data_IF_602750057605
#
_entry.id   IF_602750057605
#
_cell.length_a   1.000
_cell.length_b   1.000
_cell.length_c   1.000
_cell.angle_alpha   90.00
_cell.angle_beta   90.00
_cell.angle_gamma   90.00
#
_symmetry.space_group_name_H-M   'P 1'
#
loop_
_entity.id
_entity.type
_entity.pdbx_description
1 polymer ?
#
# COMPACT_ATOMS: atom_id res chain seq x y z
N UNK A 1 -3.74 -14.91 -22.09
CA UNK A 1 -4.28 -14.08 -20.36
C UNK A 1 -2.16 -14.01 -19.95
N UNK A 2 -1.12 -15.03 -20.09
CA UNK A 2 0.13 -14.96 -19.83
C UNK A 2 0.67 -13.74 -20.51
N UNK A 3 -0.06 -13.72 -21.89
CA UNK A 3 0.94 -12.70 -22.43
C UNK A 3 0.86 -11.43 -22.33
N UNK A 4 -0.92 -11.12 -21.71
CA UNK A 4 -1.08 -9.69 -21.23
C UNK A 4 -0.88 -9.38 -20.15
N UNK A 5 -0.62 -10.19 -19.34
CA UNK A 5 0.52 -10.39 -17.98
C UNK A 5 1.67 -9.78 -17.88
N UNK A 6 2.42 -10.43 -18.74
CA UNK A 6 3.79 -9.87 -18.83
C UNK A 6 3.76 -9.20 -19.56
N UNK A 7 2.90 -8.37 -20.09
CA UNK A 7 2.94 -6.94 -20.90
C UNK A 7 2.94 -6.16 -20.03
N UNK A 8 1.68 -6.04 -19.00
CA UNK A 8 1.61 -4.94 -18.02
C UNK A 8 2.29 -5.35 -16.53
N UNK A 9 3.20 -6.43 -16.51
CA UNK A 9 4.16 -6.34 -15.46
C UNK A 9 5.09 -5.44 -16.17
N UNK A 10 5.48 -6.27 -17.45
CA UNK A 10 6.87 -4.48 -17.74
C UNK A 10 6.68 -3.70 -17.87
N UNK A 11 5.06 -3.18 -18.33
CA UNK A 11 4.59 -1.89 -18.61
C UNK A 11 4.88 -0.72 -16.56
N UNK A 12 3.95 -1.55 -15.83
CA UNK A 12 4.10 -1.19 -14.27
C UNK A 12 5.98 -1.09 -13.97
N UNK A 13 6.73 -1.88 -13.67
CA UNK A 13 7.89 -2.53 -13.62
C UNK A 13 8.98 -1.00 -14.04
N UNK A 14 8.09 -0.59 -15.24
CA UNK A 14 9.13 0.59 -15.66
C UNK A 14 8.45 2.24 -15.14
N UNK A 15 7.76 2.14 -14.90
CA UNK A 15 6.77 3.54 -14.46
C UNK A 15 7.09 4.23 -13.25
N UNK A 16 7.87 4.95 -12.90
CA UNK A 16 8.84 4.97 -11.39
C UNK A 16 7.82 5.73 -10.67
N UNK A 17 5.91 6.02 -11.04
CA UNK A 17 5.19 6.22 -10.35
C UNK A 17 4.82 5.30 -9.56
N UNK A 18 5.13 4.07 -9.87
CA UNK A 18 4.47 2.95 -8.51
C UNK A 18 5.22 2.70 -7.68
N UNK A 19 6.34 2.96 -8.26
CA UNK A 19 7.63 2.71 -7.40
C UNK A 19 7.68 4.11 -6.69
N UNK A 20 7.07 5.02 -6.70
CA UNK A 20 7.00 6.18 -5.66
C UNK A 20 6.40 5.60 -4.90
N UNK A 21 4.62 5.73 -5.10
CA UNK A 21 4.06 5.32 -4.42
C UNK A 21 3.67 4.35 -3.98
N UNK A 22 5.11 3.28 -4.23
CA UNK A 22 4.86 2.07 -3.23
C UNK A 22 6.13 2.63 -1.80
N UNK A 23 6.95 3.50 -2.46
CA UNK A 23 7.77 4.13 -1.34
C UNK A 23 7.14 5.10 -0.29
N UNK A 24 5.95 5.74 -0.81
CA UNK A 24 5.29 7.01 -0.28
C UNK A 24 4.28 5.79 0.54
N UNK A 25 3.67 4.83 0.34
CA UNK A 25 2.76 3.57 1.18
C UNK A 25 3.89 3.33 2.87
N UNK A 26 5.26 2.59 1.91
CA UNK A 26 5.58 2.44 3.01
C UNK A 26 6.40 3.40 4.17
N UNK A 27 6.55 4.45 3.71
CA UNK A 27 6.38 5.41 4.55
C UNK A 27 5.29 5.96 5.24
N UNK A 28 4.04 6.08 4.62
CA UNK A 28 3.35 6.56 5.58
C UNK A 28 2.60 5.60 6.60
N UNK A 29 2.80 4.23 6.58
CA UNK A 29 2.60 3.28 7.12
C UNK A 29 3.34 3.16 8.88
N UNK A 30 4.93 3.32 8.25
CA UNK A 30 6.13 3.94 9.66
C UNK A 30 5.41 4.98 10.35
N UNK A 31 5.21 5.81 9.22
CA UNK A 31 5.00 7.08 10.06
C UNK A 31 3.48 7.39 10.79
N UNK A 32 2.37 6.47 10.46
CA UNK A 32 1.22 6.52 10.98
C UNK A 32 0.93 5.28 11.77
N UNK A 33 1.78 4.49 11.28
CA UNK A 33 1.77 3.13 12.42
C UNK A 33 2.78 3.37 13.62
N UNK A 34 3.68 4.07 13.04
CA UNK A 34 4.56 4.06 14.69
C UNK A 34 5.38 5.33 15.20
N UNK A 35 5.87 6.18 14.44
CA UNK A 35 6.36 7.28 14.33
C UNK A 35 5.56 8.38 15.19
N UNK A 36 4.33 8.61 14.78
CA UNK A 36 3.50 9.37 15.10
C UNK A 36 2.65 8.89 16.63
N UNK A 37 2.58 8.20 16.65
CA UNK A 37 2.08 7.22 17.99
C UNK A 37 3.45 7.17 18.96
N UNK A 38 4.38 6.65 18.54
CA UNK A 38 5.76 6.58 19.80
C UNK A 38 5.80 8.43 20.18
N UNK A 39 6.03 9.39 19.32
CA UNK A 39 6.05 10.70 19.50
C UNK A 39 5.34 11.41 20.62
N UNK A 40 3.33 10.82 20.58
CA UNK A 40 2.64 11.31 21.28
C UNK A 40 2.94 10.84 22.19
N UNK A 41 3.25 9.43 22.44
CA UNK A 41 3.27 8.87 23.48
C UNK A 41 4.69 9.51 24.76
N UNK A 42 5.75 9.82 24.28
CA UNK A 42 7.04 10.17 24.23
C UNK A 42 6.82 12.11 24.78
N UNK A 43 6.22 12.73 23.97
CA UNK A 43 5.72 13.81 24.69
C UNK A 43 3.77 13.82 24.71
N UNK A 44 3.71 13.29 25.77
CA UNK A 44 2.42 13.62 25.87
C UNK A 44 1.65 14.76 26.21
N UNK A 45 0.72 15.67 25.77
CA UNK A 45 -0.06 16.87 25.51
C UNK A 45 -0.75 17.15 26.82
N UNK A 46 -0.99 18.09 27.56
CA UNK A 46 -1.84 18.07 28.81
C UNK A 46 -3.07 17.70 28.54
N UNK A 47 -3.73 17.57 27.42
CA UNK A 47 -4.35 16.83 27.38
C UNK A 47 -5.08 15.42 26.60
N UNK A 48 -4.04 14.66 27.33
CA UNK A 48 -3.83 13.35 26.71
C UNK A 48 -4.41 12.17 27.82
N UNK A 49 -5.67 12.25 27.48
CA UNK A 49 -6.31 11.35 28.03
C UNK A 49 -6.17 9.63 27.71
N UNK A 50 -5.35 8.65 28.25
CA UNK A 50 -5.55 7.73 27.91
C UNK A 50 -6.57 7.05 27.50
N UNK A 51 -7.25 6.68 26.66
CA UNK A 51 -8.55 5.78 26.31
C UNK A 51 -8.69 4.43 27.29
N UNK A 52 -9.63 4.18 27.82
CA UNK A 52 -9.91 2.84 29.09
C UNK A 52 -9.11 3.21 30.05
N UNK A 53 -8.26 3.70 30.36
CA UNK A 53 -7.46 4.14 32.15
C UNK A 53 -6.74 3.34 32.11
N UNK A 54 -6.17 3.28 31.20
CA UNK A 54 -4.52 2.43 31.17
C UNK A 54 -3.62 3.31 31.63
N UNK A 55 -2.90 3.20 31.99
CA UNK A 55 -1.22 4.61 32.47
C UNK A 55 -0.35 4.62 31.49
N UNK A 56 -0.13 5.80 30.73
CA UNK A 56 1.05 6.04 30.01
C UNK A 56 2.18 5.14 29.90
N UNK A 57 2.65 4.43 30.94
CA UNK A 57 3.44 3.68 30.78
C UNK A 57 3.22 2.01 30.34
N UNK A 58 1.82 2.01 30.34
CA UNK A 58 1.52 0.29 29.88
C UNK A 58 1.43 0.68 28.21
N UNK A 59 0.74 2.16 27.56
CA UNK A 59 0.72 2.22 26.65
C UNK A 59 2.38 2.00 25.81
N UNK A 60 2.73 2.48 26.58
CA UNK A 60 4.38 2.57 26.17
C UNK A 60 4.96 1.03 25.99
N UNK A 61 4.62 0.31 26.58
CA UNK A 61 4.47 -1.34 26.74
C UNK A 61 4.08 -2.16 25.79
N UNK A 62 2.87 -1.48 24.96
CA UNK A 62 2.11 -1.99 24.00
C UNK A 62 2.63 -1.54 22.46
N UNK A 63 3.28 -0.07 22.70
CA UNK A 63 4.13 0.13 21.20
C UNK A 63 5.61 -0.37 21.53
N UNK A 64 6.06 -1.20 22.69
CA UNK A 64 7.58 -2.17 22.04
C UNK A 64 7.23 -3.01 20.62
N UNK A 65 8.27 -2.82 19.87
CA UNK A 65 8.78 -3.80 18.75
C UNK A 65 7.70 -5.10 19.16
N UNK A 66 7.50 -5.79 19.89
CA UNK A 66 7.84 -7.08 19.77
C UNK A 66 5.42 -7.18 19.67
N UNK A 67 5.06 -5.87 19.87
CA UNK A 67 3.60 -5.71 19.41
C UNK A 67 3.73 -4.60 17.97
N UNK A 68 4.37 -4.57 17.34
CA UNK A 68 4.50 -3.58 15.78
C UNK A 68 3.89 -4.16 14.95
N UNK A 69 4.09 -5.68 14.76
CA UNK A 69 3.20 -6.67 13.38
C UNK A 69 1.65 -5.97 14.07
N UNK A 70 1.68 -6.03 15.01
CA UNK A 70 -0.17 -5.89 15.49
C UNK A 70 -1.06 -4.80 15.71
N UNK A 71 0.07 -3.60 15.95
CA UNK A 71 -0.11 -2.11 15.21
C UNK A 71 -0.19 -1.73 14.39
N UNK A 72 0.95 -2.26 13.28
CA UNK A 72 0.66 -2.00 12.30
C UNK A 72 -0.28 -2.30 11.18
N UNK A 73 -0.84 -3.41 12.00
CA UNK A 73 -2.21 -4.06 11.21
C UNK A 73 -3.31 -3.07 11.22
N UNK A 74 -3.64 -2.40 12.28
CA UNK A 74 -4.43 -1.73 12.18
C UNK A 74 -4.17 -0.18 11.48
N UNK A 75 -2.98 0.06 10.90
CA UNK A 75 -2.25 1.30 10.43
C UNK A 75 -2.65 0.82 8.94
N UNK A 76 -2.37 -0.01 8.82
CA UNK A 76 -2.65 -1.16 7.25
C UNK A 76 -3.88 -1.02 6.75
N UNK A 77 -4.89 -0.78 7.76
CA UNK A 77 -6.16 -1.07 7.14
C UNK A 77 -6.35 0.02 6.20
N UNK A 78 -6.39 1.30 6.93
CA UNK A 78 -6.73 2.37 6.54
C UNK A 78 -6.28 3.20 5.53
N UNK A 79 -4.53 2.92 5.33
CA UNK A 79 -3.21 3.90 4.81
C UNK A 79 -3.35 3.24 3.68
N UNK A 80 -2.90 1.49 3.95
CA UNK A 80 -2.90 0.63 2.87
C UNK A 80 -4.15 0.19 1.95
N UNK A 81 -5.54 0.47 2.25
CA UNK A 81 -6.46 0.10 1.64
C UNK A 81 -6.90 1.79 0.35
N UNK A 82 -6.34 2.57 0.95
CA UNK A 82 -6.65 3.94 0.25
C UNK A 82 -5.16 4.35 -0.93
N UNK A 83 -4.36 4.35 -0.18
CA UNK A 83 -3.20 3.92 -1.26
C UNK A 83 -3.20 2.53 -2.74
N UNK A 84 -3.81 1.72 -2.10
CA UNK A 84 -3.68 0.24 -3.02
C UNK A 84 -4.82 1.21 -4.29
N UNK A 85 -5.94 1.05 -3.32
CA UNK A 85 -7.02 1.93 -4.63
C UNK A 85 -6.35 3.01 -5.33
N UNK A 86 -5.60 3.85 -5.26
CA UNK A 86 -5.02 4.90 -5.84
C UNK A 86 -3.79 4.31 -6.66
N UNK A 87 -3.16 3.14 -6.28
CA UNK A 87 -2.29 1.83 -7.40
C UNK A 87 -3.44 1.73 -8.59
N UNK A 88 -4.33 0.82 -8.07
CA UNK A 88 -5.32 0.81 -9.28
C UNK A 88 -5.85 2.09 -10.81
N UNK A 89 -6.34 3.07 -9.47
CA UNK A 89 -6.76 4.25 -10.27
C UNK A 89 -5.90 4.66 -11.54
N UNK A 90 -4.63 4.78 -10.73
CA UNK A 90 -3.01 5.13 -11.75
C UNK A 90 -3.18 4.00 -13.07
N UNK A 91 -3.12 2.44 -12.42
CA UNK A 91 -2.65 1.87 -13.07
C UNK A 91 -3.96 2.40 -15.27
N UNK A 92 -5.46 1.86 -14.33
CA UNK A 92 -6.34 1.99 -15.41
C UNK A 92 -6.05 3.38 -15.61
N UNK A 93 -5.79 4.30 -15.09
CA UNK A 93 -6.10 5.77 -15.43
C UNK A 93 -5.38 6.59 -16.33
N UNK A 94 -3.73 5.54 -16.25
CA UNK A 94 -2.96 5.95 -17.46
C UNK A 94 -2.98 5.01 -18.85
N UNK A 95 -3.45 4.70 -18.67
CA UNK A 95 -4.23 3.53 -20.55
C UNK A 95 -4.95 4.40 -21.29
N UNK A 96 -5.62 5.54 -20.58
CA UNK A 96 -6.96 6.52 -20.99
C UNK A 96 -5.99 7.46 -21.41
N UNK A 97 -5.20 8.23 -20.25
CA UNK A 97 -4.48 9.35 -20.54
C UNK A 97 -2.59 8.83 -21.39
N UNK A 98 -2.86 7.79 -21.72
CA UNK A 98 -1.68 7.43 -22.79
C UNK A 98 -2.52 7.33 -24.62
N UNK A 99 -3.69 6.85 -24.39
CA UNK A 99 -4.39 6.60 -25.29
C UNK A 99 -4.04 5.03 -25.86
N UNK A 100 -3.61 3.90 -24.53
CA UNK A 100 -3.12 2.96 -25.11
C UNK A 100 -4.06 1.49 -25.03
N UNK A 101 -5.18 2.39 -25.05
CA UNK A 101 -6.52 1.42 -24.61
C UNK A 101 -7.22 0.93 -26.27
N UNK A 102 -6.70 1.67 -26.97
CA UNK A 102 -7.18 1.41 -28.28
C UNK A 102 -6.34 1.00 -29.11
N UNK A 103 -5.35 0.46 -29.02
CA UNK A 103 -3.98 -0.35 -29.43
C UNK A 103 -4.26 -1.81 -28.89
N UNK A 104 -4.58 -1.83 -27.22
CA UNK A 104 -4.85 -2.69 -26.37
C UNK A 104 -5.89 -3.68 -27.08
N UNK A 105 -7.10 -3.19 -27.20
CA UNK A 105 -7.87 -3.52 -27.99
C UNK A 105 -7.80 -4.26 -29.02
N UNK A 106 -6.96 -3.50 -30.07
CA UNK A 106 -7.08 -3.66 -31.71
C UNK A 106 -5.78 -5.44 -31.71
N UNK A 107 -5.03 -5.46 -30.85
CA UNK A 107 -4.39 -6.77 -31.09
C UNK A 107 -5.10 -8.13 -30.65
N UNK A 108 -6.29 -8.29 -30.57
CA UNK A 108 -7.02 -9.31 -30.39
C UNK A 108 -7.26 -10.06 -28.90
N UNK A 109 -6.66 -9.32 -27.93
CA UNK A 109 -7.14 -10.04 -26.54
C UNK A 109 -8.31 -9.65 -25.83
N UNK A 110 -9.26 -10.80 -25.69
CA UNK A 110 -10.63 -10.31 -25.33
C UNK A 110 -10.71 -9.61 -24.05
N UNK A 111 -11.80 -8.63 -24.01
CA UNK A 111 -11.72 -7.73 -23.27
C UNK A 111 -11.62 -8.50 -21.41
N UNK A 112 -12.19 -9.48 -21.34
CA UNK A 112 -11.98 -10.15 -20.49
C UNK A 112 -10.39 -10.94 -20.24
N UNK A 113 -9.68 -11.02 -20.53
CA UNK A 113 -8.54 -11.45 -20.73
C UNK A 113 -7.32 -10.52 -20.46
N UNK A 114 -7.90 -8.83 -21.16
CA UNK A 114 -6.80 -7.72 -20.77
C UNK A 114 -7.10 -7.28 -19.44
N UNK A 115 -8.55 -7.43 -18.77
CA UNK A 115 -8.80 -6.96 -17.71
C UNK A 115 -8.27 -7.83 -16.35
N UNK A 116 -8.25 -9.10 -16.49
CA UNK A 116 -7.81 -10.13 -15.98
C UNK A 116 -6.39 -10.27 -15.29
N UNK A 117 -5.65 -9.92 -16.42
CA UNK A 117 -4.05 -10.04 -16.66
C UNK A 117 -4.03 -8.29 -15.92
N UNK A 118 -4.48 -7.34 -16.11
CA UNK A 118 -4.54 -6.37 -15.43
C UNK A 118 -4.79 -6.40 -13.98
N UNK A 119 -5.97 -6.78 -13.35
CA UNK A 119 -6.35 -7.25 -11.93
C UNK A 119 -4.70 -8.13 -11.48
N UNK A 120 -4.56 -9.01 -12.23
CA UNK A 120 -3.46 -10.14 -11.47
C UNK A 120 -2.23 -9.33 -11.48
N UNK A 121 -2.08 -8.87 -12.07
CA UNK A 121 -0.50 -7.78 -12.12
C UNK A 121 -0.57 -6.57 -10.67
N UNK A 122 -1.87 -5.77 -10.66
CA UNK A 122 -2.19 -5.04 -9.44
C UNK A 122 -1.93 -6.00 -8.39
N UNK A 123 -2.88 -7.23 -8.29
CA UNK A 123 -2.89 -8.22 -7.23
C UNK A 123 -1.17 -8.45 -6.70
N UNK A 124 -0.35 -9.06 -7.64
CA UNK A 124 1.02 -9.12 -7.44
C UNK A 124 1.96 -7.90 -6.70
N UNK A 125 1.66 -6.92 -7.70
CA UNK A 125 2.08 -5.99 -7.05
C UNK A 125 1.79 -5.21 -5.60
N UNK A 126 0.49 -5.42 -5.51
CA UNK A 126 -0.13 -5.29 -4.05
C UNK A 126 0.73 -6.30 -2.85
N UNK A 127 0.58 -7.27 -3.32
CA UNK A 127 1.50 -8.75 -2.55
C UNK A 127 3.01 -8.38 -2.41
N UNK A 128 3.99 -7.90 -3.19
CA UNK A 128 5.00 -7.38 -2.81
C UNK A 128 5.07 -6.37 -2.15
N UNK A 129 4.51 -5.35 -1.95
CA UNK A 129 4.07 -4.32 -1.41
C UNK A 129 4.15 -4.53 0.21
N UNK A 130 3.03 -5.35 0.35
CA UNK A 130 2.37 -5.95 1.69
C UNK A 130 4.01 -6.85 2.28
N UNK A 131 4.22 -7.72 1.47
CA UNK A 131 5.79 -8.61 2.14
C UNK A 131 6.97 -7.95 2.56
N UNK A 132 6.85 -6.53 1.35
CA UNK A 132 7.65 -5.49 1.65
C UNK A 132 7.70 -4.93 3.36
N UNK A 133 6.54 -4.68 3.13
CA UNK A 133 6.13 -4.08 4.28
C UNK A 133 6.28 -4.75 5.74
N UNK A 134 5.62 -5.75 5.66
CA UNK A 134 6.15 -6.81 6.66
C UNK A 134 7.40 -7.27 7.37
N UNK A 135 8.41 -7.54 5.61
CA UNK A 135 9.88 -7.16 6.09
C UNK A 135 10.44 -6.05 6.95
N UNK A 136 10.38 -5.05 6.52
CA UNK A 136 10.64 -3.40 7.30
C UNK A 136 10.39 -3.60 8.64
N UNK A 137 8.81 -4.30 9.22
CA UNK A 137 8.29 -4.24 10.18
C UNK A 137 8.83 -5.44 11.00
N UNK A 138 9.31 -6.44 10.27
CA UNK A 138 10.33 -7.70 11.08
C UNK A 138 11.45 -7.57 11.75
#
# INVERSE_FOLDING_TARGET
MINSFKAEWRKLRQRPAVWVLGGIMLAALILFGYAFNWIQLAFPSKNFHPEGGLTIAQLKTALYPINFVKNSLEGVGIVGSILTLILGALVVGSEFGWGTVKTVYTQRPGRLQALAGQMGVVSVIAAIFTIAFYAVAA
#
